data_IF_336354379451
#
_entry.id   IF_336354379451
#
_cell.length_a   1.000
_cell.length_b   1.000
_cell.length_c   1.000
_cell.angle_alpha   90.00
_cell.angle_beta   90.00
_cell.angle_gamma   90.00
#
_symmetry.space_group_name_H-M   'P 1'
#
loop_
_entity.id
_entity.type
_entity.pdbx_description
1 polymer ?
#
# COMPACT_ATOMS: atom_id res chain seq x y z
N UNK A 1 3.01 6.46 -6.60
CA UNK A 1 1.76 6.97 -6.87
C UNK A 1 0.18 6.45 -6.40
N UNK A 2 -1.04 7.68 -6.22
CA UNK A 2 -1.52 6.82 -5.40
C UNK A 2 -2.28 5.88 -5.74
N UNK A 3 -3.91 5.87 -5.38
CA UNK A 3 -4.74 5.20 -5.85
C UNK A 3 -5.87 5.69 -6.33
N UNK A 4 -5.22 6.94 -7.78
CA UNK A 4 -5.98 7.85 -8.67
C UNK A 4 -7.22 7.43 -9.14
N UNK A 5 -8.24 7.20 -8.88
CA UNK A 5 -9.20 7.01 -10.65
C UNK A 5 -9.17 8.04 -11.04
N UNK A 6 -9.25 8.38 -12.30
CA UNK A 6 -9.08 9.27 -13.38
C UNK A 6 -10.56 9.55 -13.93
N UNK A 7 -11.46 9.01 -12.98
CA UNK A 7 -13.17 9.18 -13.01
C UNK A 7 -13.58 10.53 -13.03
N UNK A 8 -14.33 11.02 -14.00
CA UNK A 8 -14.84 12.20 -13.48
C UNK A 8 -15.73 12.84 -12.25
N UNK A 9 -16.58 11.51 -11.45
CA UNK A 9 -17.48 11.43 -10.43
C UNK A 9 -16.55 10.64 -9.37
N UNK A 10 -16.89 10.96 -8.14
CA UNK A 10 -16.39 9.87 -6.91
C UNK A 10 -16.62 8.52 -7.21
N UNK A 11 -15.76 7.58 -7.43
CA UNK A 11 -16.40 6.39 -7.34
C UNK A 11 -16.65 5.70 -5.00
N UNK A 12 -17.64 5.01 -5.75
CA UNK A 12 -17.65 4.08 -4.29
C UNK A 12 -16.58 3.50 -3.91
N UNK A 13 -17.02 3.22 -2.19
CA UNK A 13 -15.56 3.12 -1.75
C UNK A 13 -16.64 2.09 -0.81
N UNK A 14 -16.08 0.61 -0.30
CA UNK A 14 -16.49 -0.11 0.19
C UNK A 14 -15.56 -0.70 0.96
N UNK A 15 -15.59 -1.23 2.45
CA UNK A 15 -14.93 -1.94 3.27
C UNK A 15 -15.88 -3.41 3.63
N UNK A 16 -15.13 -4.83 2.88
CA UNK A 16 -15.99 -5.92 3.44
C UNK A 16 -15.23 -6.03 4.72
N UNK A 17 -15.21 -5.62 5.88
CA UNK A 17 -15.22 -5.65 6.82
C UNK A 17 -14.80 -4.17 7.64
N UNK A 18 -15.69 -3.54 8.05
CA UNK A 18 -15.54 -2.05 8.10
C UNK A 18 -15.26 -2.39 9.75
N UNK A 19 -15.71 -3.18 10.59
CA UNK A 19 -14.81 -3.30 11.98
C UNK A 19 -13.60 -3.53 12.32
N UNK A 20 -12.85 -3.63 10.97
CA UNK A 20 -10.80 -4.14 10.73
C UNK A 20 -10.65 -2.91 10.07
N UNK A 21 -11.49 -2.13 9.13
CA UNK A 21 -10.93 -0.48 9.06
C UNK A 21 -11.91 -0.44 8.06
N UNK A 22 -12.22 0.82 8.23
CA UNK A 22 -13.37 1.71 7.76
C UNK A 22 -12.73 2.40 6.61
N UNK A 23 -13.42 2.63 5.02
CA UNK A 23 -12.75 3.52 4.41
C UNK A 23 -13.89 5.27 4.20
N UNK A 24 -13.19 6.23 4.77
CA UNK A 24 -13.97 7.74 4.09
C UNK A 24 -14.40 7.66 2.82
N UNK A 25 -15.08 9.19 2.82
CA UNK A 25 -15.50 9.58 1.62
C UNK A 25 -14.48 10.36 0.99
N UNK A 26 -14.12 10.09 -0.82
CA UNK A 26 -13.26 10.42 -0.95
C UNK A 26 -13.15 11.90 -1.37
N UNK A 27 -11.93 12.52 -1.40
CA UNK A 27 -11.36 13.86 -1.58
C UNK A 27 -10.78 14.34 -2.97
N UNK A 28 -11.28 15.24 -3.77
CA UNK A 28 -11.08 15.51 -5.41
C UNK A 28 -9.37 15.97 -5.08
N UNK A 29 -8.54 15.54 -5.93
CA UNK A 29 -7.04 15.54 -6.25
C UNK A 29 -6.42 15.73 -7.42
N UNK A 30 -5.61 16.48 -7.91
CA UNK A 30 -4.98 16.75 -9.06
C UNK A 30 -3.60 15.92 -8.81
N UNK A 31 -3.39 15.03 -9.86
CA UNK A 31 -1.65 14.05 -9.93
C UNK A 31 -0.87 15.33 -9.95
N UNK A 32 0.68 15.03 -10.67
CA UNK A 32 1.74 15.79 -11.20
C UNK A 32 1.55 15.94 -12.17
N UNK A 33 0.49 15.39 -13.37
CA UNK A 33 0.24 15.80 -14.15
C UNK A 33 -1.05 17.03 -14.64
N UNK A 34 -2.00 17.56 -13.45
CA UNK A 34 -2.54 18.13 -13.14
C UNK A 34 -3.87 17.47 -13.94
N UNK A 35 -3.66 16.05 -13.69
CA UNK A 35 -5.41 15.43 -14.29
C UNK A 35 -5.79 15.36 -13.06
N UNK A 36 -7.58 15.12 -12.65
CA UNK A 36 -7.89 15.24 -11.50
C UNK A 36 -8.41 13.65 -11.33
N UNK A 37 -8.28 13.30 -9.86
CA UNK A 37 -8.69 11.70 -8.95
C UNK A 37 -9.21 12.10 -7.50
N UNK A 38 -9.53 11.09 -7.32
CA UNK A 38 -10.07 11.05 -5.67
C UNK A 38 -8.65 10.44 -4.72
N UNK A 39 -8.90 10.57 -3.46
CA UNK A 39 -8.38 10.10 -2.81
C UNK A 39 -8.95 9.86 -1.39
N UNK A 40 -8.77 8.52 -1.10
CA UNK A 40 -9.82 8.13 0.34
C UNK A 40 -8.94 7.96 0.77
N UNK A 41 -9.49 8.16 2.28
CA UNK A 41 -9.47 7.68 3.59
C UNK A 41 -9.51 6.26 4.31
N UNK A 42 -8.66 5.88 4.23
CA UNK A 42 -8.75 4.20 5.26
C UNK A 42 -8.27 4.22 6.80
N UNK A 43 -8.96 4.12 7.34
CA UNK A 43 -9.01 4.01 8.62
C UNK A 43 -9.17 2.77 9.67
N UNK A 44 -7.90 2.30 10.25
CA UNK A 44 -7.99 1.01 11.03
C UNK A 44 -9.17 0.99 12.28
N UNK A 45 -9.26 0.08 12.17
CA UNK A 45 -10.37 -0.21 13.73
C UNK A 45 -9.64 -1.05 14.72
N UNK A 46 -10.22 -1.98 14.29
CA UNK A 46 -9.03 -3.10 15.23
C UNK A 46 -7.74 -4.09 14.50
N UNK A 47 -7.12 -4.81 14.80
CA UNK A 47 -6.64 -5.60 14.46
C UNK A 47 -6.88 -6.68 13.50
N UNK A 48 -6.62 -7.05 12.38
CA UNK A 48 -7.33 -7.95 11.70
C UNK A 48 -7.16 -7.61 10.19
N UNK A 49 -7.95 -8.57 9.25
CA UNK A 49 -7.01 -8.45 7.70
C UNK A 49 -9.20 -8.12 7.31
N UNK A 50 -8.91 -7.30 6.28
CA UNK A 50 -9.99 -7.06 5.41
C UNK A 50 -9.58 -6.49 4.00
N UNK A 51 -11.03 -6.24 2.90
CA UNK A 51 -10.37 -5.77 1.66
C UNK A 51 -11.51 -4.31 1.71
N UNK A 52 -10.83 -3.49 0.47
CA UNK A 52 -11.75 -2.43 0.59
C UNK A 52 -11.40 -2.35 -1.01
N UNK A 53 -12.60 -2.24 -1.51
CA UNK A 53 -12.81 -1.76 -3.03
C UNK A 53 -13.39 -0.53 -3.27
N UNK A 54 -12.75 0.22 -4.14
CA UNK A 54 -13.03 1.79 -4.77
C UNK A 54 -13.13 0.81 -6.30
N UNK A 55 -14.20 1.15 -6.73
CA UNK A 55 -14.65 1.01 -8.18
C UNK A 55 -14.06 0.30 -8.97
N UNK A 56 -14.20 -1.45 -8.12
CA UNK A 56 -13.84 -2.93 -8.18
C UNK A 56 -12.23 -2.51 -8.20
N UNK A 57 -11.84 -1.88 -8.18
CA UNK A 57 -9.84 -2.35 -7.45
C UNK A 57 -10.12 -2.67 -6.53
N UNK A 58 -9.84 -3.53 -5.98
CA UNK A 58 -9.69 -4.23 -4.75
C UNK A 58 -8.21 -4.15 -3.81
N UNK A 59 -8.25 -3.88 -2.70
CA UNK A 59 -7.24 -3.38 -2.04
C UNK A 59 -7.34 -4.33 -0.33
N UNK A 60 -6.16 -4.79 -0.49
CA UNK A 60 -5.85 -5.76 0.92
C UNK A 60 -5.52 -4.96 2.28
N UNK A 61 -6.06 -5.05 3.01
CA UNK A 61 -5.71 -4.50 4.40
C UNK A 61 -5.75 -5.30 5.39
N UNK A 62 -4.01 -5.09 5.99
CA UNK A 62 -4.19 -6.13 7.56
C UNK A 62 -3.59 -4.57 8.23
N UNK A 63 -4.82 -4.66 9.48
CA UNK A 63 -4.25 -3.93 10.47
C UNK A 63 -3.93 -4.53 11.94
N UNK A 64 -2.88 -4.15 12.19
CA UNK A 64 -1.95 -4.90 13.47
C UNK A 64 -1.38 -3.49 14.49
N UNK A 65 -1.38 -3.79 15.62
CA UNK A 65 -1.25 -3.36 16.93
C UNK A 65 0.39 -2.06 16.79
N UNK A 66 -0.12 -1.27 15.58
CA UNK A 66 0.80 -0.14 15.55
C UNK A 66 1.32 0.06 13.77
N UNK A 67 0.74 -1.07 12.96
CA UNK A 67 1.05 -0.76 11.27
C UNK A 67 -0.33 -0.94 10.46
N UNK A 68 -0.15 -0.63 9.51
CA UNK A 68 -1.50 -0.98 8.34
C UNK A 68 -0.58 -0.59 7.12
N UNK A 69 -0.67 -1.79 6.46
CA UNK A 69 -0.13 -1.58 4.88
C UNK A 69 -1.64 -1.82 4.14
N UNK A 70 -1.30 -1.52 2.73
CA UNK A 70 -2.38 -1.30 1.83
C UNK A 70 -2.28 -2.50 0.76
N UNK A 71 -1.37 -3.19 0.74
CA UNK A 71 -1.38 -4.03 -0.45
C UNK A 71 -0.58 -5.42 0.18
N UNK A 72 -1.44 -6.45 0.46
CA UNK A 72 -1.00 -7.98 0.35
C UNK A 72 -0.66 -9.06 -0.65
N UNK A 73 -1.12 -8.68 -1.71
CA UNK A 73 -0.28 -9.23 -2.86
C UNK A 73 -0.08 -7.68 -4.11
N UNK A 74 0.90 -8.37 -5.26
CA UNK A 74 1.14 -7.66 -6.02
C UNK A 74 1.98 -8.08 -7.21
N UNK A 75 1.30 -8.09 -8.48
CA UNK A 75 1.77 -8.55 -10.06
C UNK A 75 2.74 -7.68 -10.33
N UNK A 76 4.04 -7.42 -11.08
CA UNK A 76 4.11 -6.39 -11.95
C UNK A 76 5.42 -6.77 -12.80
N UNK A 77 5.87 -5.98 -13.42
CA UNK A 77 7.13 -6.20 -14.46
C UNK A 77 8.42 -5.99 -14.52
N UNK A 78 8.90 -6.72 -14.96
CA UNK A 78 10.99 -6.85 -14.27
C UNK A 78 10.56 -4.84 -14.96
N UNK A 79 11.91 -3.88 -14.19
CA UNK A 79 12.07 -2.77 -13.98
C UNK A 79 10.67 -1.60 -13.46
N UNK A 80 9.52 -2.23 -13.03
CA UNK A 80 8.44 -1.38 -12.94
C UNK A 80 8.98 -1.34 -11.62
N UNK A 81 8.19 -0.50 -11.02
CA UNK A 81 8.00 0.27 -9.52
C UNK A 81 6.70 0.53 -9.06
N UNK A 82 6.77 -0.23 -7.95
CA UNK A 82 5.29 0.17 -7.06
C UNK A 82 5.79 1.07 -5.42
N UNK A 83 4.92 1.39 -4.86
CA UNK A 83 5.60 1.89 -3.98
C UNK A 83 4.45 1.08 -2.29
N UNK A 84 4.91 0.48 -1.62
CA UNK A 84 3.93 -0.26 -0.78
C UNK A 84 3.78 1.18 0.36
N UNK A 85 2.06 1.51 0.73
CA UNK A 85 1.78 2.15 1.64
C UNK A 85 1.92 1.97 2.98
N UNK A 86 2.89 2.36 4.19
CA UNK A 86 2.39 2.01 5.87
C UNK A 86 2.72 2.90 6.49
N UNK A 87 1.27 3.16 7.03
CA UNK A 87 1.65 3.81 8.69
C UNK A 87 1.72 3.55 9.86
N UNK A 88 2.64 3.88 10.24
CA UNK A 88 3.88 3.70 11.33
C UNK A 88 2.85 4.38 12.56
N UNK A 89 1.80 4.03 13.61
CA UNK A 89 1.85 5.21 14.67
C UNK A 89 1.84 4.18 16.60
N UNK A 90 2.99 5.29 16.95
CA UNK A 90 3.37 4.72 18.14
C UNK A 90 4.74 3.98 18.04
N UNK A 91 5.12 3.98 16.85
CA UNK A 91 6.49 3.12 16.25
C UNK A 91 7.57 4.11 15.90
N UNK A 92 8.86 4.00 16.28
CA UNK A 92 9.86 4.39 16.34
C UNK A 92 10.56 3.62 14.96
N UNK A 93 11.57 4.56 14.34
CA UNK A 93 12.39 3.68 13.16
C UNK A 93 12.93 2.32 13.52
N UNK A 94 13.45 2.48 14.58
CA UNK A 94 14.67 1.34 15.13
C UNK A 94 13.68 0.16 15.53
N UNK A 95 12.20 0.35 15.73
CA UNK A 95 11.50 -1.15 15.92
C UNK A 95 10.87 -0.97 14.75
N UNK A 96 10.92 -1.09 13.45
CA UNK A 96 10.73 -1.46 12.06
C UNK A 96 11.62 -1.74 10.79
N UNK A 97 11.82 -3.34 10.72
CA UNK A 97 12.69 -3.23 9.61
C UNK A 97 11.84 -3.74 8.51
N UNK A 98 12.29 -3.86 7.45
CA UNK A 98 11.26 -3.84 6.09
C UNK A 98 12.74 -4.45 4.84
N UNK A 99 12.48 -5.40 4.79
CA UNK A 99 13.51 -6.33 3.93
C UNK A 99 12.68 -7.63 2.81
N UNK A 100 12.95 -7.63 1.53
CA UNK A 100 12.78 -8.72 0.71
C UNK A 100 13.36 -9.82 0.71
N UNK A 101 12.48 -11.08 0.91
CA UNK A 101 12.68 -12.19 1.01
C UNK A 101 13.86 -13.14 -0.36
N UNK A 102 13.51 -12.32 -1.11
CA UNK A 102 14.51 -12.22 -2.59
C UNK A 102 14.92 -11.13 -3.09
N UNK A 103 15.57 -10.02 -2.87
CA UNK A 103 16.77 -9.02 -3.40
C UNK A 103 16.54 -8.95 -4.71
N UNK A 104 17.47 -10.18 -5.24
CA UNK A 104 17.32 -10.55 -6.56
C UNK A 104 16.22 -10.14 -7.73
N UNK A 105 15.01 -10.70 -6.96
CA UNK A 105 13.80 -10.94 -7.58
C UNK A 105 13.43 -9.57 -7.25
N UNK A 106 13.18 -9.06 -6.09
CA UNK A 106 12.55 -7.60 -6.04
C UNK A 106 13.27 -6.94 -4.89
N UNK A 107 13.52 -5.46 -5.04
CA UNK A 107 14.59 -4.66 -4.20
C UNK A 107 13.86 -3.79 -3.31
N UNK A 108 13.79 -3.64 -2.27
CA UNK A 108 13.26 -2.03 -1.76
C UNK A 108 14.25 -1.07 -0.97
N UNK A 109 13.47 0.40 -1.19
CA UNK A 109 14.11 1.19 -0.72
C UNK A 109 12.84 2.15 0.36
N UNK A 110 13.22 2.81 1.35
CA UNK A 110 12.47 3.31 1.73
C UNK A 110 12.54 5.31 1.04
N UNK A 111 11.15 5.43 0.13
CA UNK A 111 11.23 6.66 -0.67
C UNK A 111 10.48 7.33 -0.17
N UNK A 112 10.02 7.91 0.76
CA UNK A 112 9.46 8.98 1.73
C UNK A 112 9.29 8.54 3.11
N UNK A 113 8.92 9.38 3.85
CA UNK A 113 8.51 9.70 5.41
C UNK A 113 7.35 10.87 5.39
N UNK A 114 6.39 10.80 5.55
CA UNK A 114 5.36 12.43 5.91
C UNK A 114 5.78 12.43 7.61
N UNK A 115 5.45 13.65 8.22
CA UNK A 115 5.27 14.01 9.47
C UNK A 115 4.03 13.45 10.48
N UNK A 116 3.40 12.72 9.69
CA UNK A 116 2.42 11.88 10.20
C UNK A 116 2.59 10.51 10.36
N UNK A 117 4.07 9.98 10.41
CA UNK A 117 4.39 8.74 10.50
C UNK A 117 4.13 7.98 9.04
N UNK A 118 3.69 8.26 7.78
CA UNK A 118 3.43 7.66 6.72
C UNK A 118 4.60 7.27 6.02
N UNK A 119 4.95 5.85 5.72
CA UNK A 119 6.36 5.99 5.29
C UNK A 119 5.78 5.12 3.86
N UNK A 120 6.53 5.23 2.82
CA UNK A 120 6.45 5.27 1.89
C UNK A 120 7.68 4.22 1.03
N UNK A 121 7.20 2.88 1.08
CA UNK A 121 8.72 1.77 0.59
C UNK A 121 8.06 1.92 -0.85
N UNK A 122 9.44 2.11 -1.38
CA UNK A 122 9.37 1.71 -2.94
C UNK A 122 10.03 0.32 -3.26
N UNK A 123 9.15 -0.34 -3.90
CA UNK A 123 9.35 -1.99 -4.62
C UNK A 123 10.08 -1.70 -5.81
N UNK A 124 11.25 -2.58 -6.52
CA UNK A 124 11.18 -2.54 -7.84
C UNK A 124 11.55 -4.16 -8.50
N UNK A 125 10.87 -4.27 -9.09
CA UNK A 125 10.96 -5.39 -10.13
C UNK A 125 12.00 -5.84 -10.54
N UNK A 126 13.26 -6.97 -10.07
CA UNK A 126 14.62 -6.84 -11.29
C UNK A 126 14.03 -8.28 -11.93
N UNK A 127 13.76 -9.41 -11.45
CA UNK A 127 14.02 -10.60 -11.71
C UNK A 127 12.39 -10.95 -12.19
N UNK A 128 12.15 -11.92 -13.16
CA UNK A 128 10.70 -12.79 -12.59
C UNK A 128 10.92 -14.07 -12.05
N UNK A 129 10.01 -14.01 -11.07
CA UNK A 129 9.71 -14.65 -9.64
C UNK A 129 8.93 -14.39 -8.81
N UNK A 130 9.00 -14.62 -7.95
CA UNK A 130 7.73 -14.29 -6.22
C UNK A 130 9.19 -14.27 -5.41
N UNK A 131 8.68 -13.02 -4.40
CA UNK A 131 9.32 -12.58 -3.32
C UNK A 131 8.46 -11.70 -2.20
N UNK A 132 8.84 -12.09 -0.69
CA UNK A 132 8.16 -11.39 -0.29
C UNK A 132 8.41 -10.04 0.67
N UNK A 133 7.67 -8.93 0.72
CA UNK A 133 8.30 -7.85 1.15
C UNK A 133 8.04 -7.92 2.27
N UNK A 134 8.57 -8.01 3.53
CA UNK A 134 8.71 -8.07 4.75
C UNK A 134 8.57 -7.16 5.85
N UNK A 135 7.49 -6.75 6.65
CA UNK A 135 7.66 -5.52 7.76
C UNK A 135 7.55 -6.00 9.01
N UNK A 136 8.52 -6.00 9.60
CA UNK A 136 8.90 -7.08 10.78
C UNK A 136 8.89 -5.37 12.09
N UNK A 137 8.01 -5.48 12.82
CA UNK A 137 7.90 -4.75 13.82
C UNK A 137 8.69 -5.62 14.99
N UNK A 138 9.71 -5.02 15.42
CA UNK A 138 10.81 -5.42 16.74
C UNK A 138 9.49 -5.82 18.24
N UNK A 139 9.67 -6.93 18.71
CA UNK A 139 8.54 -7.50 19.34
C UNK A 139 7.02 -7.50 19.40
N UNK A 140 6.91 -7.65 17.88
CA UNK A 140 5.55 -7.31 17.01
C UNK A 140 5.28 -7.96 16.50
N UNK A 141 4.45 -8.51 15.70
CA UNK A 141 3.99 -9.34 14.41
C UNK A 141 4.55 -8.91 13.20
N UNK A 142 5.43 -9.85 12.41
CA UNK A 142 5.26 -9.94 10.76
C UNK A 142 4.01 -9.54 9.94
N UNK A 143 4.55 -8.28 8.93
CA UNK A 143 3.51 -8.39 8.20
C UNK A 143 3.80 -8.61 6.52
N UNK A 144 3.66 -9.10 5.66
CA UNK A 144 4.00 -9.43 4.47
C UNK A 144 3.29 -9.11 3.03
N UNK A 145 3.76 -8.51 2.18
CA UNK A 145 3.38 -8.05 0.79
C UNK A 145 4.25 -8.81 -0.17
N UNK A 146 3.29 -10.03 -1.13
CA UNK A 146 3.69 -10.93 -1.72
C UNK A 146 3.79 -10.08 -2.97
N UNK A 147 4.77 -10.59 -3.90
CA UNK A 147 5.04 -9.72 -4.77
C UNK A 147 5.63 -10.71 -5.87
N UNK A 148 4.75 -11.22 -7.35
CA UNK A 148 4.98 -11.44 -8.48
C UNK A 148 5.63 -10.60 -9.66
N UNK A 149 7.17 -11.00 -10.01
CA UNK A 149 7.82 -10.38 -11.19
C UNK A 149 7.19 -11.05 -12.25
N UNK A 150 6.31 -10.63 -13.55
CA UNK A 150 6.36 -11.53 -14.28
C UNK A 150 6.63 -10.69 -15.72
N UNK A 151 7.21 -11.61 -16.65
CA UNK A 151 7.50 -10.99 -18.04
C UNK A 151 6.09 -10.70 -18.62
N UNK A 152 5.22 -11.26 -18.44
CA UNK A 152 3.77 -10.94 -19.32
C UNK A 152 3.33 -10.07 -18.61
N UNK A 153 3.60 -9.29 -17.19
CA UNK A 153 2.97 -8.19 -16.52
C UNK A 153 3.53 -6.78 -17.33
N UNK A 154 2.73 -6.04 -18.05
CA UNK A 154 2.87 -4.74 -18.40
C UNK A 154 3.73 -3.76 -17.54
N UNK A 155 4.88 -3.01 -17.90
CA UNK A 155 5.89 -2.03 -17.49
C UNK A 155 5.15 -1.08 -16.65
N UNK A 156 3.71 -0.99 -16.41
CA UNK A 156 2.73 -0.02 -16.07
C UNK A 156 1.31 -0.62 -14.90
N UNK A 157 2.56 -0.54 -13.64
CA UNK A 157 1.23 -0.73 -12.61
C UNK A 157 0.64 0.45 -12.05
N UNK A 158 -0.33 1.19 -11.81
CA UNK A 158 -1.43 2.07 -11.38
C UNK A 158 -0.84 1.31 -9.53
N UNK A 159 -0.17 2.55 -9.28
CA UNK A 159 0.18 2.19 -7.84
C UNK A 159 -1.27 2.66 -6.75
N UNK A 160 -1.68 1.77 -5.80
CA UNK A 160 -3.02 1.60 -5.07
C UNK A 160 -2.66 2.44 -3.37
N UNK A 161 -2.07 4.03 -3.78
CA UNK A 161 -2.22 4.12 -2.23
C UNK A 161 -3.04 4.21 -1.58
N UNK A 162 -3.38 4.14 -0.57
CA UNK A 162 -4.11 4.40 0.45
C UNK A 162 -3.63 5.38 1.98
N UNK A 163 -3.98 6.52 2.18
CA UNK A 163 -3.38 7.05 3.43
C UNK A 163 -4.32 6.83 4.67
N UNK A 164 -4.49 6.39 5.67
CA UNK A 164 -4.83 6.86 6.93
C UNK A 164 -5.14 8.50 7.19
N UNK A 165 -6.31 8.86 7.23
CA UNK A 165 -6.21 10.33 8.01
C UNK A 165 -6.81 10.36 9.23
N UNK A 166 -6.58 10.27 10.25
CA UNK A 166 -7.26 10.88 11.63
C UNK A 166 -6.41 11.93 12.40
N UNK A 167 -6.41 13.01 11.55
CA UNK A 167 -7.03 14.04 13.18
C UNK A 167 -7.88 14.45 13.53
#
# INVERSE_FOLDING_TARGET
>A
VLATTNAALMPAAVSYRPSVASVGGGRAVLNSRGQPGWFYTVTGVSPGDTTVDIAGQQMAVKVNSGVMIDTLSYTMGPGARYCIGLLKKGLDESRLSVSSTDGACVSIEKYREGKDGVCLYRITGKRAGSADVVFQVAGGQTVRTHVTVSSVAKPWGKSARLVALAG
#
